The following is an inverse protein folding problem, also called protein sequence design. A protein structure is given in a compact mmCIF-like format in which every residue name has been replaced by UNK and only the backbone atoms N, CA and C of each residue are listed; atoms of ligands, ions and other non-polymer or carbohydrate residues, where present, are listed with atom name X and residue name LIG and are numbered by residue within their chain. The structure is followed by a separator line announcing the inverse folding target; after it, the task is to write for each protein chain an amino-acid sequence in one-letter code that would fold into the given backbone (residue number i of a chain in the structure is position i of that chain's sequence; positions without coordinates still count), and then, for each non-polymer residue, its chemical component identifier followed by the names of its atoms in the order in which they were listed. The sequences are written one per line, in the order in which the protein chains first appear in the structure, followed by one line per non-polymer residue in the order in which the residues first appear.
data_IF_114582861261
#
_entry.id   IF_114582861261
#
_cell.length_a   1.000
_cell.length_b   1.000
_cell.length_c   1.000
_cell.angle_alpha   90.00
_cell.angle_beta   90.00
_cell.angle_gamma   90.00
#
_symmetry.space_group_name_H-M   'P 1'
#
loop_
_entity.id
_entity.type
_entity.pdbx_description
1 polymer ?
#
# COMPACT_ATOMS: atom_id res chain seq x y z
N UNK A 1 -19.06 7.65 14.70
CA UNK A 1 -18.65 6.63 12.94
C UNK A 1 -17.95 8.02 12.73
N UNK A 2 -16.39 7.09 12.35
CA UNK A 2 -15.28 7.57 11.75
C UNK A 2 -16.27 8.41 10.19
N UNK A 3 -14.69 8.93 9.87
CA UNK A 3 -15.35 9.46 8.54
C UNK A 3 -14.68 8.41 7.23
N UNK A 4 -15.59 7.88 6.33
CA UNK A 4 -15.17 6.97 5.82
C UNK A 4 -14.01 7.10 4.88
N UNK A 5 -13.43 6.15 4.51
CA UNK A 5 -12.43 6.08 3.93
C UNK A 5 -12.17 6.23 2.39
N UNK A 6 -11.40 6.61 1.67
CA UNK A 6 -11.83 6.92 0.37
C UNK A 6 -11.25 5.56 -0.19
N UNK A 7 -11.89 5.36 -1.79
CA UNK A 7 -11.05 4.15 -2.35
C UNK A 7 -9.35 4.41 -2.36
N UNK A 8 -8.90 3.10 -2.18
CA UNK A 8 -6.99 3.52 -2.25
C UNK A 8 -6.85 3.10 -3.79
N UNK A 9 -5.98 4.31 -4.22
CA UNK A 9 -5.87 3.88 -5.63
C UNK A 9 -4.42 2.30 -5.35
N UNK A 10 -4.42 1.66 -6.66
CA UNK A 10 -4.33 0.36 -6.67
C UNK A 10 -2.49 0.92 -6.52
N UNK A 11 -2.21 1.77 -6.58
CA UNK A 11 -0.57 1.77 -6.21
C UNK A 11 -0.04 1.71 -5.07
N UNK A 12 -1.35 2.81 -4.16
CA UNK A 12 -1.01 2.88 -2.86
C UNK A 12 -1.33 1.56 -1.93
N UNK A 13 -2.21 0.44 -2.26
CA UNK A 13 -3.03 -0.99 -2.59
C UNK A 13 -1.71 -1.73 -2.44
N UNK A 14 -1.20 -1.40 -3.27
CA UNK A 14 -0.17 -2.47 -3.46
C UNK A 14 1.28 -2.35 -2.78
N UNK A 15 1.51 -0.57 -2.42
CA UNK A 15 2.53 -0.37 -1.07
C UNK A 15 2.37 -0.79 -0.13
N UNK A 16 1.36 -0.72 0.26
CA UNK A 16 0.85 -1.29 1.64
C UNK A 16 1.27 -2.50 2.00
N UNK A 17 0.23 -3.52 0.66
CA UNK A 17 0.69 -4.87 0.60
C UNK A 17 2.45 -4.89 0.70
N UNK A 18 3.30 -4.27 0.32
CA UNK A 18 4.13 -4.58 0.09
C UNK A 18 4.99 -4.42 1.33
N UNK A 19 4.61 -3.55 2.57
CA UNK A 19 5.09 -3.26 3.47
C UNK A 19 4.41 -3.69 4.89
N UNK A 20 3.92 -5.21 4.46
CA UNK A 20 3.83 -5.84 5.98
C UNK A 20 5.21 -6.27 6.08
N UNK A 21 5.70 -6.69 5.36
CA UNK A 21 7.29 -6.58 6.06
C UNK A 21 8.00 -5.48 5.64
N UNK A 22 9.03 -5.32 6.44
CA UNK A 22 10.16 -3.99 5.97
C UNK A 22 10.38 -4.41 4.31
N UNK A 23 10.84 -2.90 3.62
CA UNK A 23 11.33 -3.10 2.89
C UNK A 23 12.09 -1.42 2.43
N UNK A 24 13.40 -1.22 1.93
CA UNK A 24 13.45 -0.26 1.31
C UNK A 24 12.64 0.20 -0.12
N UNK A 25 12.79 1.30 -0.51
CA UNK A 25 12.10 2.05 -1.19
C UNK A 25 12.37 1.35 -2.92
N UNK A 26 13.49 0.51 -3.17
CA UNK A 26 13.67 0.00 -4.32
C UNK A 26 13.15 -2.06 -4.22
N UNK A 27 12.99 -1.98 -2.80
CA UNK A 27 12.47 -3.42 -2.76
C UNK A 27 10.98 -3.39 -2.54
N UNK A 28 10.14 -2.33 -2.44
CA UNK A 28 8.90 -1.75 -2.76
C UNK A 28 8.40 -1.59 -4.23
N UNK A 29 9.29 -0.92 -4.99
CA UNK A 29 8.80 -1.35 -6.47
C UNK A 29 9.42 -2.47 -7.03
N UNK A 30 10.11 -3.57 -6.21
CA UNK A 30 9.98 -4.56 -6.82
C UNK A 30 8.96 -5.53 -6.82
N UNK A 31 8.69 -5.28 -5.19
CA UNK A 31 7.66 -6.06 -5.05
C UNK A 31 5.94 -5.38 -5.86
N UNK A 32 6.00 -4.42 -5.89
CA UNK A 32 5.01 -3.89 -6.65
C UNK A 32 4.57 -4.41 -7.75
N UNK A 33 5.53 -4.49 -8.29
CA UNK A 33 5.68 -4.96 -9.76
C UNK A 33 5.56 -6.33 -10.26
N UNK A 34 5.98 -6.82 -8.85
CA UNK A 34 5.92 -8.61 -9.10
C UNK A 34 4.53 -8.95 -8.78
N UNK A 35 3.99 -8.48 -7.81
CA UNK A 35 2.47 -8.67 -7.03
C UNK A 35 1.42 -8.00 -8.53
N UNK A 36 1.69 -7.21 -9.15
CA UNK A 36 0.72 -6.76 -10.36
C UNK A 36 1.55 -7.48 -11.47
N UNK A 37 2.02 -8.42 -11.44
CA UNK A 37 2.73 -9.44 -12.94
C UNK A 37 2.83 -7.95 -14.06
N UNK A 38 3.76 -7.12 -13.33
CA UNK A 38 4.51 -6.01 -13.98
C UNK A 38 3.58 -5.08 -14.81
N UNK A 39 2.37 -5.18 -14.27
CA UNK A 39 1.32 -3.88 -14.99
C UNK A 39 1.27 -2.48 -14.18
N UNK A 40 2.20 -2.76 -12.85
CA UNK A 40 2.57 -1.25 -12.24
C UNK A 40 4.23 -1.37 -11.54
N UNK A 41 4.69 -0.20 -12.50
CA UNK A 41 5.89 -0.13 -12.50
C UNK A 41 6.11 1.49 -12.37
N UNK A 42 6.45 1.64 -10.77
CA UNK A 42 6.70 2.53 -10.24
C UNK A 42 8.04 3.60 -10.53
N UNK A 43 7.63 4.77 -10.39
CA UNK A 43 9.03 5.70 -10.92
C UNK A 43 8.88 6.03 -9.40
N UNK A 44 10.95 6.44 -9.28
CA UNK A 44 11.11 6.36 -7.99
C UNK A 44 10.58 7.94 -7.26
N UNK A 45 10.08 8.78 -8.18
CA UNK A 45 9.89 10.29 -7.57
C UNK A 45 7.69 9.75 -6.98
N UNK A 46 7.08 9.00 -7.85
CA UNK A 46 5.77 8.72 -7.65
C UNK A 46 5.66 7.85 -6.33
N UNK A 47 6.82 6.68 -5.97
CA UNK A 47 6.73 6.06 -4.82
C UNK A 47 7.37 6.88 -3.40
N UNK A 48 8.60 7.78 -3.63
CA UNK A 48 8.16 8.79 -2.62
C UNK A 48 7.89 9.63 -2.40
N UNK A 49 6.30 10.00 -3.09
CA UNK A 49 5.65 10.85 -2.75
C UNK A 49 4.74 10.45 -2.21
N UNK A 50 4.52 9.36 -2.39
CA UNK A 50 3.31 8.15 -2.30
C UNK A 50 3.96 7.95 -0.62
N UNK A 51 4.81 7.24 -0.49
CA UNK A 51 5.71 7.21 1.16
C UNK A 51 5.83 8.30 2.03
N UNK A 52 5.57 9.67 1.03
CA UNK A 52 5.75 10.80 2.11
C UNK A 52 4.46 11.06 2.76
N UNK A 53 2.80 10.91 1.87
CA UNK A 53 1.97 10.63 2.38
C UNK A 53 1.33 9.77 2.90
N UNK A 54 1.83 8.63 2.87
CA UNK A 54 1.47 7.31 3.83
C UNK A 54 2.08 7.91 5.41
N UNK A 55 3.48 8.24 5.32
CA UNK A 55 3.93 8.65 6.45
C UNK A 55 3.21 9.74 7.78
N UNK A 56 2.73 10.65 6.85
CA UNK A 56 2.04 11.95 7.66
C UNK A 56 0.75 11.36 7.93
N UNK A 57 0.01 10.52 7.32
CA UNK A 57 -1.21 9.64 7.65
C UNK A 57 -1.31 8.35 8.75
N UNK A 58 0.54 8.36 9.15
CA UNK A 58 0.93 7.52 10.03
C UNK A 58 -0.13 5.79 9.80
N UNK A 59 0.16 5.62 8.23
CA UNK A 59 -0.19 4.07 8.03
C UNK A 59 0.63 3.42 7.56
N UNK A 60 2.14 3.97 7.79
CA UNK A 60 3.99 3.25 7.39
C UNK A 60 4.25 4.11 8.34
N UNK A 61 5.54 3.71 8.63
CA UNK A 61 6.53 4.17 9.54
C UNK A 61 7.47 3.63 9.09
N UNK A 62 8.82 4.69 9.52
CA UNK A 62 10.20 4.71 8.87
C UNK A 62 11.28 4.20 10.18
N UNK A 63 11.80 2.91 9.91
CA UNK A 63 12.13 2.01 10.76
C UNK A 63 13.66 2.75 11.27
N UNK A 64 14.39 2.50 12.17
CA UNK A 64 15.34 3.42 12.69
C UNK A 64 16.62 3.31 11.67
N UNK A 65 17.49 3.88 11.51
CA UNK A 65 18.47 3.55 10.58
C UNK A 65 19.50 2.86 11.30
N UNK A 66 20.30 2.07 10.38
CA UNK A 66 20.86 0.73 10.97
C UNK A 66 22.57 1.51 10.50
N UNK A 67 23.11 1.74 11.65
CA UNK A 67 24.35 1.97 11.74
C UNK A 67 25.12 1.78 10.08
N UNK A 68 25.69 2.47 9.05
CA UNK A 68 26.23 2.15 8.22
C UNK A 68 25.49 2.09 6.99
N UNK A 69 24.00 1.94 7.41
CA UNK A 69 22.72 1.23 6.23
C UNK A 69 23.06 2.77 5.67
N UNK A 70 22.57 3.12 4.06
CA UNK A 70 22.17 4.17 3.95
C UNK A 70 20.83 3.81 3.04
N UNK A 71 20.19 2.59 3.38
CA UNK A 71 18.61 2.16 2.92
C UNK A 71 17.56 2.76 4.40
N UNK A 72 16.93 3.17 4.09
CA UNK A 72 15.73 3.66 4.62
C UNK A 72 14.66 2.72 4.62
N UNK A 73 14.67 1.73 5.78
CA UNK A 73 13.45 0.74 4.68
C UNK A 73 11.78 1.79 6.00
N UNK A 74 10.83 0.91 5.41
CA UNK A 74 9.70 1.04 6.18
C UNK A 74 8.44 -0.14 6.37
N UNK A 75 8.14 0.41 7.01
CA UNK A 75 7.31 -0.97 7.48
C UNK A 75 5.54 -0.43 7.88
N UNK A 76 4.74 -0.79 7.48
CA UNK A 76 3.11 -1.06 7.48
C UNK A 76 2.68 -0.53 8.89
N UNK A 77 2.01 -0.04 9.72
CA UNK A 77 1.41 0.30 10.90
C UNK A 77 0.18 -0.25 11.18
N UNK A 78 0.09 -0.61 12.27
CA UNK A 78 -1.35 -1.04 12.53
C UNK A 78 -2.66 -0.35 11.92
N UNK A 79 -2.55 1.19 12.11
CA UNK A 79 -3.49 2.21 11.29
C UNK A 79 -3.56 1.81 9.89
N UNK A 80 -2.48 1.62 9.49
CA UNK A 80 -2.36 1.30 7.90
C UNK A 80 -2.54 -0.01 7.63
N UNK A 81 -2.73 -1.35 8.41
CA UNK A 81 -3.00 -2.53 7.84
C UNK A 81 -4.87 -2.02 8.28
N UNK A 82 -4.97 -1.29 8.91
CA UNK A 82 -6.55 -1.66 9.15
C UNK A 82 -7.32 -1.17 8.01
N UNK A 83 -6.41 0.41 7.18
CA UNK A 83 -6.79 0.88 6.28
C UNK A 83 -6.88 -0.14 4.57
N UNK A 84 -5.85 -1.32 4.85
CA UNK A 84 -6.13 -2.25 4.07
C UNK A 84 -7.10 -3.18 4.16
N UNK A 85 -7.45 -3.68 5.19
CA UNK A 85 -8.55 -4.33 5.56
C UNK A 85 -9.62 -3.64 5.14
N UNK A 86 -10.26 -2.35 5.59
CA UNK A 86 -11.34 -1.34 4.87
C UNK A 86 -11.34 -1.85 3.59
N UNK A 87 -10.29 -1.73 2.77
CA UNK A 87 -10.51 -1.68 1.28
C UNK A 87 -10.36 -2.51 1.02
N UNK A 88 -10.21 -3.72 1.42
CA UNK A 88 -10.52 -5.36 0.99
C UNK A 88 -11.99 -5.68 1.15
N UNK A 89 -12.65 -4.96 2.31
CA UNK A 89 -14.01 -5.08 2.34
C UNK A 89 -14.77 -3.99 1.20
N UNK A 90 -14.36 -3.29 1.09
CA UNK A 90 -15.03 -2.33 -0.11
C UNK A 90 -14.58 -3.08 -1.13
N UNK A 91 -13.07 -3.55 -1.55
CA UNK A 91 -13.73 -3.97 -3.44
C UNK A 91 -14.51 -5.59 -2.63
N UNK A 92 -14.23 -6.26 -1.97
CA UNK A 92 -15.13 -7.50 -2.02
C UNK A 92 -16.56 -7.35 -2.41
N UNK A 93 -17.30 -5.86 -1.94
CA UNK A 93 -18.44 -5.73 -1.31
C UNK A 93 -18.83 -5.38 -2.92
N UNK A 94 -17.89 -4.63 -3.52
CA UNK A 94 -17.98 -3.95 -5.17
C UNK A 94 -17.65 -5.26 -6.28
N UNK A 95 -17.07 -6.14 -6.05
CA UNK A 95 -17.02 -7.69 -6.76
C UNK A 95 -18.25 -8.29 -6.78
N UNK A 96 -18.60 -8.20 -4.89
CA UNK A 96 -20.10 -9.31 -5.26
C UNK A 96 -21.12 -8.29 -5.80
N UNK A 97 -21.05 -7.60 -5.69
CA UNK A 97 -22.48 -6.72 -6.51
C UNK A 97 -22.09 -6.39 -8.12
N UNK A 98 -21.29 -6.65 -8.47
CA UNK A 98 -21.05 -6.44 -9.92
C UNK A 98 -21.20 -8.09 -10.45
N UNK A 99 -20.62 -9.41 -9.92
CA UNK A 99 -21.42 -10.12 -10.04
C UNK A 99 -22.71 -10.50 -9.98
N UNK A 100 -23.35 -10.02 -9.42
CA UNK A 100 -24.93 -10.41 -8.87
C UNK A 100 -25.79 -9.96 -10.02
N UNK A 101 -25.57 -8.55 -10.15
CA UNK A 101 -26.20 -7.81 -10.89
C UNK A 101 -26.39 -8.42 -13.02
N UNK A 102 -24.82 -8.61 -12.89
CA UNK A 102 -23.98 -9.02 -14.35
C UNK A 102 -24.08 -10.88 -14.45
N UNK A 103 -24.73 -11.41 -13.37
CA UNK A 103 -25.23 -12.70 -13.55
C UNK A 103 -23.76 -13.49 -13.77
N UNK A 104 -22.25 -13.08 -13.43
CA UNK A 104 -21.22 -13.90 -14.15
C UNK A 104 -20.46 -14.49 -12.37
#
# INVERSE_FOLDING_TARGET
MGTAQGALTEAVFYILLSLTQSRHGYGIMQNVAQLSNGRINLAAGTLYGAISTLLEKGWIEALPEIKDSRKKEYIITAEGLEALKTELARLEELLTNGKNVLGV
#
